data_IF_521334628909
#
_entry.id   IF_521334628909
#
_cell.length_a   1.000
_cell.length_b   1.000
_cell.length_c   1.000
_cell.angle_alpha   90.00
_cell.angle_beta   90.00
_cell.angle_gamma   90.00
#
_symmetry.space_group_name_H-M   'P 1'
#
loop_
_entity.id
_entity.type
_entity.pdbx_description
1 polymer ?
#
# COMPACT_ATOMS: atom_id res chain seq x y z
N UNK A 1 47.18 -7.95 12.96
CA UNK A 1 45.34 -8.14 13.48
C UNK A 1 44.93 -7.14 13.57
N UNK A 2 45.20 -5.87 13.02
CA UNK A 2 43.91 -4.64 13.15
C UNK A 2 43.79 -4.68 11.55
N UNK A 3 44.58 -4.98 10.53
CA UNK A 3 44.63 -4.76 9.31
C UNK A 3 43.45 -6.06 8.70
N UNK A 4 43.59 -7.41 9.22
CA UNK A 4 43.08 -8.36 9.11
C UNK A 4 41.19 -8.28 9.33
N UNK A 5 41.48 -7.48 10.82
CA UNK A 5 39.73 -7.23 10.97
C UNK A 5 39.18 -6.17 9.91
N UNK A 6 40.26 -5.30 9.53
CA UNK A 6 39.71 -3.91 8.78
C UNK A 6 39.19 -4.26 7.74
N UNK A 7 39.71 -5.18 6.70
CA UNK A 7 39.95 -6.34 5.90
C UNK A 7 38.50 -7.28 5.93
N UNK A 8 38.21 -7.78 6.71
CA UNK A 8 36.90 -8.78 7.22
C UNK A 8 35.48 -7.74 7.58
N UNK A 9 35.78 -6.57 7.82
CA UNK A 9 34.59 -5.71 8.56
C UNK A 9 34.11 -5.52 6.82
N UNK A 10 35.26 -4.43 6.27
CA UNK A 10 34.56 -4.22 5.12
C UNK A 10 34.34 -5.09 4.39
N UNK A 11 35.00 -6.28 4.05
CA UNK A 11 34.71 -7.78 2.98
C UNK A 11 32.90 -7.78 3.90
N UNK A 12 32.53 -7.91 5.01
CA UNK A 12 31.19 -7.77 5.88
C UNK A 12 30.33 -6.64 5.49
N UNK A 13 30.93 -5.51 5.42
CA UNK A 13 30.12 -4.45 4.79
C UNK A 13 29.52 -4.70 3.62
N UNK A 14 30.76 -4.51 2.68
CA UNK A 14 30.26 -4.89 0.93
C UNK A 14 29.28 -6.40 0.62
N UNK A 15 29.76 -7.45 1.74
CA UNK A 15 28.65 -8.50 1.61
C UNK A 15 26.82 -7.78 1.67
N UNK A 16 27.16 -6.76 2.91
CA UNK A 16 25.79 -6.48 3.87
C UNK A 16 25.02 -5.64 3.09
N UNK A 17 25.89 -4.56 1.91
CA UNK A 17 25.33 -3.81 1.09
C UNK A 17 24.76 -4.64 -0.53
N UNK A 18 25.79 -5.37 -0.47
CA UNK A 18 24.91 -6.39 -1.69
C UNK A 18 23.94 -7.35 -1.07
N UNK A 19 23.76 -7.46 0.12
CA UNK A 19 22.76 -8.44 0.30
C UNK A 19 21.17 -7.89 0.55
N UNK A 20 21.26 -6.45 0.70
CA UNK A 20 20.17 -5.59 0.49
C UNK A 20 19.60 -4.91 -0.82
N UNK A 21 19.58 -6.14 -1.99
CA UNK A 21 19.08 -4.65 -2.67
C UNK A 21 17.71 -4.81 -3.04
N UNK A 22 16.77 -2.99 -2.74
CA UNK A 22 15.20 -2.79 -1.94
C UNK A 22 15.44 -1.79 -2.90
N UNK A 23 13.77 -1.67 -3.42
CA UNK A 23 13.40 -0.53 -3.92
C UNK A 23 12.53 0.31 -3.03
N UNK A 24 12.82 1.88 -3.27
CA UNK A 24 12.04 2.55 -2.22
C UNK A 24 11.34 3.37 -2.97
N UNK A 25 10.08 4.08 -2.51
CA UNK A 25 8.96 4.70 -2.77
C UNK A 25 9.02 6.03 -2.00
N UNK A 26 8.49 7.22 -2.49
CA UNK A 26 8.50 7.58 -1.33
C UNK A 26 6.52 7.85 -0.81
N UNK A 27 6.68 8.06 0.57
CA UNK A 27 5.49 8.02 1.54
C UNK A 27 5.20 6.20 2.05
N UNK A 28 5.64 5.05 1.03
CA UNK A 28 5.37 3.70 1.49
C UNK A 28 7.00 3.01 1.83
N UNK A 29 7.87 3.84 1.70
CA UNK A 29 9.12 3.07 1.86
C UNK A 29 9.73 2.76 1.28
N UNK A 30 10.83 1.74 1.89
CA UNK A 30 11.77 0.22 1.02
C UNK A 30 10.87 -0.72 0.96
N UNK A 31 11.20 -1.98 0.23
CA UNK A 31 10.53 -2.90 -0.32
C UNK A 31 11.95 -4.12 -1.01
N UNK A 32 12.30 -5.00 -0.16
CA UNK A 32 12.82 -5.34 -0.18
C UNK A 32 13.09 -6.43 -1.81
N UNK A 33 14.14 -6.55 -1.81
CA UNK A 33 13.78 -7.09 -3.82
C UNK A 33 14.03 -8.80 -2.88
N UNK A 34 12.77 -9.81 -3.79
CA UNK A 34 12.57 -10.68 -3.27
C UNK A 34 14.37 -11.79 -3.57
N UNK A 35 14.34 -12.41 -2.93
CA UNK A 35 15.39 -13.21 -3.02
C UNK A 35 15.21 -15.26 -3.21
N UNK A 36 14.68 -15.69 -3.79
CA UNK A 36 14.79 -17.11 -4.23
C UNK A 36 14.25 -17.79 -2.73
N UNK A 37 13.00 -17.99 -2.95
CA UNK A 37 11.92 -18.96 -2.44
C UNK A 37 11.02 -19.26 -2.52
N UNK A 38 10.24 -17.89 -2.47
CA UNK A 38 8.59 -17.90 -2.43
C UNK A 38 8.04 -16.99 -2.97
N UNK A 39 8.53 -16.50 -3.91
CA UNK A 39 8.13 -15.46 -5.67
C UNK A 39 8.61 -16.36 -6.65
N UNK A 40 8.15 -17.10 -7.08
CA UNK A 40 8.80 -17.43 -8.59
C UNK A 40 8.99 -16.45 -9.67
N UNK A 41 8.48 -15.44 -9.46
CA UNK A 41 8.70 -14.29 -10.18
C UNK A 41 9.54 -13.44 -10.19
N UNK A 42 10.36 -13.28 -8.81
CA UNK A 42 10.78 -12.39 -8.22
C UNK A 42 10.66 -10.77 -8.68
N UNK A 43 9.71 -10.57 -9.01
CA UNK A 43 9.09 -9.44 -9.12
C UNK A 43 9.09 -7.74 -7.54
N UNK A 44 9.43 -7.24 -8.12
CA UNK A 44 9.17 -6.45 -6.96
C UNK A 44 8.02 -5.76 -7.14
N UNK A 45 7.23 -4.97 -6.10
CA UNK A 45 6.63 -4.05 -6.24
C UNK A 45 6.58 -2.92 -7.33
N UNK A 46 5.65 -2.88 -8.06
CA UNK A 46 5.51 -1.43 -8.66
C UNK A 46 5.22 -0.24 -7.92
N UNK A 47 6.05 0.93 -8.56
CA UNK A 47 5.71 2.06 -7.78
C UNK A 47 4.39 2.58 -7.87
N UNK A 48 3.68 3.17 -6.14
CA UNK A 48 2.55 4.01 -6.23
C UNK A 48 1.59 4.73 -7.02
N UNK A 49 2.67 5.23 -8.45
CA UNK A 49 2.15 5.48 -9.67
C UNK A 49 1.84 5.14 -10.80
N UNK A 50 2.19 3.96 -10.54
CA UNK A 50 1.90 2.34 -11.75
C UNK A 50 0.61 1.89 -10.88
N UNK A 51 1.02 1.69 -9.72
CA UNK A 51 -0.45 0.76 -9.11
C UNK A 51 -1.77 1.92 -8.91
N UNK A 52 -1.62 3.25 -9.16
CA UNK A 52 -2.53 4.30 -9.01
C UNK A 52 -3.47 3.74 -8.14
N UNK A 53 -3.28 3.40 -6.66
CA UNK A 53 -4.32 3.04 -5.64
C UNK A 53 -5.51 3.95 -5.07
N UNK A 54 -6.37 3.65 -5.46
CA UNK A 54 -7.88 4.84 -5.10
C UNK A 54 -7.74 4.27 -3.31
N UNK A 55 -8.88 5.43 -3.05
CA UNK A 55 -9.41 5.15 -1.60
C UNK A 55 -11.31 5.97 -2.33
N UNK A 56 -11.82 5.40 -2.27
CA UNK A 56 -13.16 5.33 -2.31
C UNK A 56 -14.19 5.28 -1.07
N UNK A 57 -14.45 6.37 -0.92
CA UNK A 57 -15.29 6.54 0.53
C UNK A 57 -16.86 6.38 -0.24
N UNK A 58 -17.46 5.26 0.74
CA UNK A 58 -18.87 5.32 0.76
C UNK A 58 -19.65 5.36 2.34
N UNK A 59 -20.22 6.12 2.53
CA UNK A 59 -20.89 6.40 4.02
C UNK A 59 -22.42 6.50 4.11
N UNK A 60 -23.20 6.17 4.38
CA UNK A 60 -25.04 6.12 4.92
C UNK A 60 -25.41 7.65 4.23
N UNK A 61 -24.72 8.72 3.95
CA UNK A 61 -24.74 9.83 3.32
C UNK A 61 -24.85 9.89 1.82
N UNK A 62 -23.58 9.27 1.07
CA UNK A 62 -23.49 9.40 -0.03
C UNK A 62 -23.32 7.93 -0.39
N UNK A 63 -24.00 6.81 -0.33
CA UNK A 63 -24.02 5.60 -1.36
C UNK A 63 -23.64 5.30 -2.81
N UNK A 64 -24.17 6.49 -3.61
CA UNK A 64 -24.22 6.58 -5.30
C UNK A 64 -22.96 7.18 -5.65
N UNK A 65 -22.88 8.47 -4.73
CA UNK A 65 -21.45 9.43 -5.09
C UNK A 65 -20.34 9.15 -3.88
N UNK A 66 -19.48 8.08 -4.75
CA UNK A 66 -18.29 8.08 -3.72
C UNK A 66 -17.44 8.99 -4.14
N UNK A 67 -16.64 9.47 -2.99
CA UNK A 67 -16.25 10.40 -2.40
C UNK A 67 -14.65 10.22 -2.43
N UNK A 68 -13.66 10.79 -3.35
CA UNK A 68 -12.21 10.13 -3.48
C UNK A 68 -11.42 10.92 -2.20
N UNK A 69 -10.43 9.91 -1.92
CA UNK A 69 -9.57 10.36 -0.75
C UNK A 69 -8.69 10.38 -1.50
N UNK A 70 -7.47 11.55 -1.42
CA UNK A 70 -6.19 11.61 -2.44
C UNK A 70 -5.38 12.00 -1.05
N UNK A 71 -3.95 11.33 -1.28
CA UNK A 71 -2.75 11.27 -0.18
C UNK A 71 -2.02 12.92 -0.63
N UNK A 72 -1.44 13.50 0.44
CA UNK A 72 -0.52 14.40 0.56
C UNK A 72 -1.48 15.71 0.17
N UNK A 73 -2.91 15.77 0.39
CA UNK A 73 -4.05 17.00 0.06
C UNK A 73 -4.33 18.04 1.00
N UNK A 74 -2.93 17.34 1.88
CA UNK A 74 -3.62 18.00 4.06
C UNK A 74 -4.69 17.70 4.58
N UNK A 75 -5.16 16.45 3.91
CA UNK A 75 -6.37 16.08 4.83
C UNK A 75 -7.79 16.98 4.07
N UNK A 76 -7.63 17.34 3.18
CA UNK A 76 -8.86 17.85 2.51
C UNK A 76 -10.03 16.96 2.07
N UNK A 77 -9.62 16.03 1.13
CA UNK A 77 -10.33 14.85 0.31
C UNK A 77 -10.94 14.04 1.81
N UNK A 78 -10.81 13.99 3.24
CA UNK A 78 -10.80 13.44 3.85
C UNK A 78 -12.01 13.99 4.75
N UNK A 79 -11.85 15.54 5.38
CA UNK A 79 -12.68 16.66 6.25
C UNK A 79 -13.94 16.50 4.86
N UNK A 80 -13.78 16.31 3.69
CA UNK A 80 -15.05 16.30 3.06
C UNK A 80 -15.46 15.38 2.12
N UNK A 81 -15.48 14.29 3.00
CA UNK A 81 -15.89 12.85 2.78
C UNK A 81 -17.08 11.91 3.72
N UNK A 82 -17.56 12.59 4.22
CA UNK A 82 -18.80 12.38 5.61
C UNK A 82 -18.04 11.15 6.31
N UNK A 83 -16.83 10.90 6.76
CA UNK A 83 -16.13 10.14 7.18
C UNK A 83 -16.29 10.92 8.86
N UNK A 84 -17.23 9.50 9.96
CA UNK A 84 -16.93 9.95 11.00
C UNK A 84 -15.93 9.42 11.79
N UNK A 85 -15.35 9.77 12.25
CA UNK A 85 -13.81 9.34 13.28
C UNK A 85 -14.88 8.14 14.51
N UNK A 86 -15.63 8.61 15.52
CA UNK A 86 -16.65 7.68 16.01
C UNK A 86 -17.54 6.74 15.62
N UNK A 87 -17.45 6.64 14.44
CA UNK A 87 -17.87 5.33 13.72
C UNK A 87 -17.21 4.25 13.26
N UNK A 88 -17.50 2.89 13.21
CA UNK A 88 -16.95 1.54 12.79
C UNK A 88 -16.20 1.93 11.33
N UNK A 89 -15.00 2.16 10.57
CA UNK A 89 -14.41 2.14 9.08
C UNK A 89 -14.14 0.18 8.56
N UNK A 90 -14.85 0.05 7.85
CA UNK A 90 -14.32 -1.10 7.36
C UNK A 90 -14.03 -0.85 5.54
N UNK A 91 -13.17 -1.60 5.19
CA UNK A 91 -12.11 -1.46 4.32
C UNK A 91 -12.50 -2.82 3.31
N UNK A 92 -12.71 -2.48 2.24
CA UNK A 92 -13.13 -3.32 0.84
C UNK A 92 -11.75 -3.24 -0.09
N UNK A 93 -11.10 -4.66 -0.42
CA UNK A 93 -9.97 -4.44 -1.20
C UNK A 93 -10.44 -5.55 -2.44
N UNK A 94 -10.19 -5.03 -3.41
CA UNK A 94 -10.58 -6.70 -4.16
C UNK A 94 -9.23 -6.96 -4.62
N UNK A 95 -9.14 -7.89 -5.30
CA UNK A 95 -8.35 -8.94 -5.70
C UNK A 95 -8.01 -9.11 -7.00
N UNK A 96 -7.57 -10.29 -7.28
CA UNK A 96 -7.03 -11.16 -9.06
C UNK A 96 -8.39 -10.70 -9.88
N UNK A 97 -7.54 -9.61 -11.14
CA UNK A 97 -9.20 -8.76 -12.29
C UNK A 97 -9.91 -7.83 -11.59
N UNK A 98 -9.99 -7.76 -10.40
CA UNK A 98 -11.06 -7.24 -10.35
C UNK A 98 -11.02 -5.68 -10.01
N UNK A 99 -11.54 -4.73 -9.73
CA UNK A 99 -11.78 -3.34 -9.62
C UNK A 99 -12.41 -3.01 -7.86
N UNK A 100 -12.15 -1.61 -7.16
CA UNK A 100 -12.81 -1.19 -6.82
C UNK A 100 -14.21 -0.78 -6.60
N UNK A 101 -14.99 -0.63 -7.93
CA UNK A 101 -15.78 0.19 -8.81
C UNK A 101 -16.56 -1.46 -9.28
N UNK A 102 -16.35 -2.44 -9.00
CA UNK A 102 -17.30 -3.88 -9.26
C UNK A 102 -18.21 -4.07 -8.83
N UNK A 103 -19.15 -4.33 -9.39
CA UNK A 103 -20.82 -4.64 -8.45
C UNK A 103 -20.28 -5.12 -7.12
N UNK A 104 -20.02 -6.09 -6.90
CA UNK A 104 -19.46 -6.56 -5.40
C UNK A 104 -19.29 -5.77 -4.73
N UNK A 105 -18.38 -5.07 -4.88
CA UNK A 105 -17.52 -4.13 -3.86
C UNK A 105 -18.94 -2.92 -3.09
N UNK A 106 -19.71 -2.35 -4.39
CA UNK A 106 -21.17 -1.48 -4.24
C UNK A 106 -22.11 -2.55 -3.33
N UNK A 107 -22.23 -3.78 -3.67
CA UNK A 107 -23.16 -4.41 -2.73
C UNK A 107 -22.81 -4.78 -1.26
N UNK A 108 -21.35 -5.43 -1.43
CA UNK A 108 -21.25 -5.43 0.22
C UNK A 108 -20.87 -3.95 0.94
N UNK A 109 -20.51 -2.71 0.49
CA UNK A 109 -20.48 -1.93 0.90
C UNK A 109 -22.23 -1.06 1.91
N UNK A 110 -23.46 -1.41 0.68
CA UNK A 110 -24.39 -1.30 0.98
C UNK A 110 -24.50 -1.90 2.30
N UNK A 111 -24.75 -3.60 2.19
CA UNK A 111 -24.75 -4.43 3.04
C UNK A 111 -24.07 -3.83 4.03
N UNK A 112 -23.09 -3.80 4.51
CA UNK A 112 -22.35 -3.17 5.57
C UNK A 112 -22.61 -1.95 6.75
N UNK A 113 -23.02 -1.03 5.17
CA UNK A 113 -23.93 0.36 5.90
C UNK A 113 -24.98 -0.29 6.77
N UNK A 114 -26.09 -1.45 6.39
CA UNK A 114 -27.25 -1.50 6.83
C UNK A 114 -27.12 -2.26 8.01
N UNK A 115 -25.99 -2.80 8.69
CA UNK A 115 -26.12 -3.35 10.21
C UNK A 115 -26.15 -2.41 10.90
#
# INVERSE_FOLDING_TARGET
MQLVRDHLSRRQERQKSRTSKQICYDMVGCFPIPRTSYSPLMKSPQSPDAVDTKFLVMTRHNRSDLTYITYGDQHVSLKNSNLRPELPTKIIIHGFKGSGRDKVARLLGNALLDL
#
